data_IF_398850152773
#
_entry.id   IF_398850152773
#
_cell.length_a   1.000
_cell.length_b   1.000
_cell.length_c   1.000
_cell.angle_alpha   90.00
_cell.angle_beta   90.00
_cell.angle_gamma   90.00
#
_symmetry.space_group_name_H-M   'P 1'
#
loop_
_entity.id
_entity.type
_entity.pdbx_description
1 polymer ?
#
# COMPACT_ATOMS: atom_id res chain seq x y z
N UNK A 1 -10.38 -64.08 47.64
CA UNK A 1 -9.51 -63.05 46.49
C UNK A 1 -10.02 -62.40 45.11
N UNK A 2 -9.43 -60.97 45.85
CA UNK A 2 -9.11 -60.27 44.31
C UNK A 2 -8.86 -58.84 45.47
N UNK A 3 -7.90 -58.62 45.01
CA UNK A 3 -7.00 -57.34 45.13
C UNK A 3 -7.61 -55.62 44.34
N UNK A 4 -8.49 -54.87 45.18
CA UNK A 4 -7.46 -53.60 45.77
C UNK A 4 -6.92 -53.15 45.23
N UNK A 5 -7.35 -51.46 45.28
CA UNK A 5 -6.33 -50.40 45.09
C UNK A 5 -6.90 -49.37 45.87
N UNK A 6 -5.86 -48.65 46.32
CA UNK A 6 -6.22 -47.93 47.22
C UNK A 6 -6.08 -46.25 46.97
N UNK A 7 -6.63 -45.59 47.78
CA UNK A 7 -6.48 -43.99 48.75
C UNK A 7 -5.45 -43.43 47.81
N UNK A 8 -5.20 -42.25 46.85
CA UNK A 8 -4.27 -41.21 47.37
C UNK A 8 -4.90 -40.46 45.47
N UNK A 9 -5.03 -39.04 45.89
CA UNK A 9 -4.41 -38.02 46.44
C UNK A 9 -5.26 -36.84 46.33
N UNK A 10 -5.27 -36.13 46.80
CA UNK A 10 -5.94 -34.48 46.68
C UNK A 10 -4.51 -33.78 46.23
N UNK A 11 -4.67 -32.82 45.26
CA UNK A 11 -3.92 -31.93 45.44
C UNK A 11 -4.30 -31.22 44.03
N UNK A 12 -4.79 -29.59 44.47
CA UNK A 12 -4.15 -28.48 43.71
C UNK A 12 -4.20 -28.40 41.99
N UNK A 13 -5.53 -27.67 41.51
CA UNK A 13 -5.26 -25.39 41.84
C UNK A 13 -4.72 -24.86 40.21
N UNK A 14 -5.09 -23.92 40.16
CA UNK A 14 -5.23 -23.02 38.73
C UNK A 14 -5.12 -23.40 37.70
N UNK A 15 -6.38 -23.10 37.20
CA UNK A 15 -6.09 -22.48 35.54
C UNK A 15 -7.16 -21.22 35.98
N UNK A 16 -6.27 -20.44 36.09
CA UNK A 16 -6.97 -19.13 35.85
C UNK A 16 -6.40 -18.41 34.67
N UNK A 17 -7.00 -18.85 33.54
CA UNK A 17 -7.37 -18.58 32.37
C UNK A 17 -7.70 -17.03 32.02
N UNK A 18 -7.06 -16.34 32.28
CA UNK A 18 -7.12 -14.98 31.92
C UNK A 18 -8.03 -14.51 30.18
N UNK A 19 -9.23 -14.43 30.21
CA UNK A 19 -10.13 -13.89 29.29
C UNK A 19 -9.32 -12.71 29.13
N UNK A 20 -8.29 -12.48 28.42
CA UNK A 20 -7.94 -11.47 27.64
C UNK A 20 -8.81 -10.79 26.96
N UNK A 21 -9.28 -9.54 27.17
CA UNK A 21 -10.00 -8.82 25.93
C UNK A 21 -9.40 -8.94 25.05
N UNK A 22 -9.73 -9.97 23.83
CA UNK A 22 -9.45 -9.44 22.47
C UNK A 22 -9.94 -8.57 22.30
N UNK A 23 -9.93 -7.14 22.31
CA UNK A 23 -10.68 -5.95 21.94
C UNK A 23 -9.64 -6.07 20.70
N UNK A 24 -10.15 -6.62 19.85
CA UNK A 24 -9.97 -6.71 18.13
C UNK A 24 -10.16 -4.81 17.57
N UNK A 25 -8.79 -4.25 17.97
CA UNK A 25 -8.72 -3.49 17.34
C UNK A 25 -8.38 -4.24 16.10
N UNK A 26 -9.99 -3.69 15.29
CA UNK A 26 -9.76 -3.58 13.95
C UNK A 26 -9.08 -3.15 13.31
N UNK A 27 -8.04 -3.49 12.53
CA UNK A 27 -7.06 -2.45 11.52
C UNK A 27 -8.37 -1.15 11.09
N UNK A 28 -7.87 -0.40 11.17
CA UNK A 28 -8.72 0.84 11.04
C UNK A 28 -8.57 0.07 9.13
N UNK A 29 -10.29 -0.17 8.55
CA UNK A 29 -9.93 -0.52 7.35
C UNK A 29 -10.78 0.96 6.71
N UNK A 30 -9.83 2.16 7.34
CA UNK A 30 -9.41 3.19 5.94
C UNK A 30 -9.60 2.84 5.03
N UNK A 31 -10.76 1.96 3.93
CA UNK A 31 -10.13 1.81 2.49
C UNK A 31 -9.88 3.67 2.15
N UNK A 32 -8.22 3.50 2.17
CA UNK A 32 -7.59 4.81 1.70
C UNK A 32 -8.58 5.09 0.29
N UNK A 33 -9.30 6.10 0.32
CA UNK A 33 -10.09 6.26 -1.57
C UNK A 33 -8.61 6.70 -2.34
N UNK A 34 -7.78 6.56 -1.94
CA UNK A 34 -6.49 7.05 -2.42
C UNK A 34 -5.43 5.57 -3.55
N UNK A 35 -5.92 4.42 -2.35
CA UNK A 35 -5.24 3.45 -3.05
C UNK A 35 -6.39 2.32 -4.11
N UNK A 36 -5.90 2.00 -4.92
CA UNK A 36 -6.55 1.17 -5.80
C UNK A 36 -7.08 0.37 -5.40
N UNK A 37 -8.21 -0.45 -5.76
CA UNK A 37 -9.07 -1.53 -5.29
C UNK A 37 -9.95 -2.37 -6.25
N UNK A 38 -10.17 -3.34 -5.91
CA UNK A 38 -11.02 -4.72 -6.94
C UNK A 38 -10.54 -4.80 -8.29
N UNK A 39 -10.81 -4.79 -8.93
CA UNK A 39 -10.17 -6.01 -10.34
C UNK A 39 -8.87 -5.05 -10.65
N UNK A 40 -9.33 -3.48 -10.55
CA UNK A 40 -8.06 -2.82 -11.05
C UNK A 40 -6.19 -2.75 -10.11
N UNK A 41 -6.51 -3.29 -9.19
CA UNK A 41 -5.60 -3.36 -7.84
C UNK A 41 -5.15 -5.14 -8.27
N UNK A 42 -6.40 -6.13 -8.19
CA UNK A 42 -5.76 -7.26 -9.05
C UNK A 42 -4.67 -6.90 -10.34
N UNK A 43 -4.87 -6.48 -11.13
CA UNK A 43 -4.49 -6.49 -12.46
C UNK A 43 -3.19 -5.82 -12.40
N UNK A 44 -3.10 -4.62 -11.34
CA UNK A 44 -1.78 -4.26 -11.45
C UNK A 44 -0.88 -5.16 -10.66
N UNK A 45 -1.12 -6.15 -9.65
CA UNK A 45 -0.39 -6.73 -8.82
C UNK A 45 0.24 -7.88 -9.84
N UNK A 46 -1.13 -8.07 -10.91
CA UNK A 46 -0.69 -9.44 -11.65
C UNK A 46 0.39 -9.41 -12.39
N UNK A 47 0.58 -7.89 -12.88
CA UNK A 47 1.67 -7.26 -13.76
C UNK A 47 3.08 -7.44 -12.72
N UNK A 48 3.08 -7.03 -11.95
CA UNK A 48 4.12 -6.26 -11.11
C UNK A 48 4.45 -6.70 -10.00
N UNK A 49 3.46 -7.86 -9.51
CA UNK A 49 3.87 -8.71 -8.15
C UNK A 49 5.51 -9.60 -8.04
N UNK A 50 5.86 -9.71 -9.18
CA UNK A 50 6.77 -10.42 -9.01
C UNK A 50 8.29 -9.53 -9.25
N UNK A 51 7.67 -8.05 -9.79
CA UNK A 51 8.85 -7.46 -9.47
C UNK A 51 10.01 -7.27 -8.27
N UNK A 52 11.20 -7.40 -9.13
CA UNK A 52 12.20 -7.52 -7.65
C UNK A 52 12.13 -6.50 -6.65
N UNK A 53 12.31 -4.98 -6.86
CA UNK A 53 11.87 -3.78 -5.99
C UNK A 53 10.99 -3.71 -5.43
N UNK A 54 9.65 -4.01 -5.98
CA UNK A 54 8.72 -4.13 -5.42
C UNK A 54 8.14 -5.27 -3.94
N UNK A 55 8.97 -6.40 -4.06
CA UNK A 55 8.93 -7.21 -2.95
C UNK A 55 9.51 -6.85 -1.92
N UNK A 56 10.66 -5.67 -2.02
CA UNK A 56 10.91 -5.10 -0.88
C UNK A 56 10.55 -3.98 -0.70
N UNK A 57 9.23 -3.32 -1.06
CA UNK A 57 8.35 -2.37 -0.30
C UNK A 57 7.43 -3.24 -0.02
N UNK A 58 7.15 -1.62 1.64
CA UNK A 58 6.51 -1.79 2.40
C UNK A 58 4.95 -2.10 2.32
N UNK A 59 3.98 -2.62 2.39
CA UNK A 59 2.57 -2.77 2.56
C UNK A 59 2.18 -1.19 1.61
N UNK A 60 2.45 -0.20 2.66
CA UNK A 60 2.00 1.57 2.45
C UNK A 60 2.61 1.84 0.82
N UNK A 61 3.87 1.14 0.78
CA UNK A 61 4.94 1.62 -0.58
C UNK A 61 4.07 1.16 -1.79
N UNK A 62 4.11 -0.51 -1.17
CA UNK A 62 3.42 -1.33 -2.75
C UNK A 62 1.95 -0.91 -3.13
N UNK A 63 1.02 -0.06 -2.26
CA UNK A 63 -0.12 0.26 -2.47
C UNK A 63 0.46 1.42 -3.62
N UNK A 64 1.40 2.71 -2.85
CA UNK A 64 1.73 3.51 -3.58
C UNK A 64 2.36 2.98 -5.06
N UNK A 65 2.77 2.06 -5.23
CA UNK A 65 3.57 1.56 -6.70
C UNK A 65 2.49 1.20 -7.64
N UNK A 66 1.53 0.61 -7.07
CA UNK A 66 0.04 0.25 -7.95
C UNK A 66 -0.60 0.98 -8.64
N UNK A 67 -0.86 2.03 -7.66
CA UNK A 67 -1.73 3.64 -7.94
C UNK A 67 -0.49 4.07 -8.82
N UNK A 68 0.90 3.66 -8.92
CA UNK A 68 2.04 4.54 -9.90
C UNK A 68 2.16 3.86 -11.46
N UNK A 69 1.53 2.59 -10.98
CA UNK A 69 1.71 1.84 -12.17
C UNK A 69 0.53 1.74 -13.09
N UNK A 70 -0.96 1.93 -12.39
CA UNK A 70 -2.09 2.28 -13.10
C UNK A 70 -2.14 3.92 -13.61
N UNK A 71 -1.68 4.66 -13.06
CA UNK A 71 -1.68 6.39 -13.28
C UNK A 71 -1.08 6.50 -14.54
N UNK A 72 0.59 5.88 -14.16
CA UNK A 72 1.35 6.22 -15.52
C UNK A 72 1.41 5.06 -16.96
N UNK A 73 0.85 4.23 -16.87
CA UNK A 73 -0.23 3.47 -17.97
C UNK A 73 -0.94 4.19 -18.76
N UNK A 74 -1.63 5.44 -18.06
CA UNK A 74 -2.47 6.37 -18.24
C UNK A 74 -2.13 7.36 -18.73
N UNK A 75 -0.82 7.80 -18.96
CA UNK A 75 -0.28 9.06 -19.06
C UNK A 75 -0.69 10.11 -18.23
N UNK A 76 -1.02 9.52 -16.80
CA UNK A 76 -1.33 10.87 -16.21
C UNK A 76 -0.31 11.20 -15.30
N UNK A 77 -0.03 12.75 -15.87
CA UNK A 77 1.09 13.61 -15.56
C UNK A 77 0.94 13.86 -13.93
N UNK A 78 0.00 14.43 -13.11
CA UNK A 78 -0.32 14.25 -11.76
C UNK A 78 -0.82 13.16 -10.53
N UNK A 79 -0.34 12.52 -9.78
CA UNK A 79 -0.99 10.97 -9.63
C UNK A 79 -1.02 11.84 -8.24
N UNK A 80 -2.05 11.18 -7.78
CA UNK A 80 -2.50 11.04 -5.94
C UNK A 80 -2.10 9.83 -5.02
N UNK A 81 -1.28 9.91 -4.17
CA UNK A 81 -1.04 8.65 -3.13
C UNK A 81 -1.43 8.89 -2.04
N UNK A 82 -1.36 7.79 -1.46
CA UNK A 82 -1.59 7.58 -0.08
C UNK A 82 -0.29 8.26 0.53
N UNK A 83 -0.88 9.40 1.53
CA UNK A 83 0.39 10.21 2.24
C UNK A 83 1.18 8.94 3.57
N UNK A 84 2.32 9.18 2.69
CA UNK A 84 3.36 8.54 3.91
C UNK A 84 4.70 9.08 4.10
N UNK A 85 5.71 8.87 4.58
CA UNK A 85 6.65 10.00 5.32
C UNK A 85 7.83 10.37 3.33
N UNK A 86 8.07 11.24 3.03
CA UNK A 86 8.80 11.80 1.93
C UNK A 86 10.13 10.70 1.56
N UNK A 87 10.67 9.83 2.55
CA UNK A 87 12.00 9.39 2.13
C UNK A 87 11.10 7.70 1.56
N UNK A 88 9.29 7.26 2.01
CA UNK A 88 8.94 6.20 1.85
C UNK A 88 8.94 6.70 0.33
N UNK A 89 8.20 7.90 0.33
CA UNK A 89 7.44 8.06 -1.29
C UNK A 89 8.83 8.20 -2.49
N UNK A 90 9.92 8.82 -1.93
CA UNK A 90 10.99 8.39 -3.03
C UNK A 90 11.21 7.09 -3.19
N UNK A 91 11.58 6.43 -1.94
CA UNK A 91 11.79 5.12 -2.27
C UNK A 91 11.75 4.22 -3.52
N UNK A 92 9.60 4.84 -2.89
CA UNK A 92 8.74 4.14 -3.70
C UNK A 92 9.02 4.40 -5.56
N UNK A 93 8.99 5.44 -5.57
CA UNK A 93 9.20 5.88 -7.26
C UNK A 93 10.48 5.67 -7.79
N UNK A 94 11.81 5.75 -7.16
CA UNK A 94 12.78 4.55 -7.10
C UNK A 94 12.68 3.00 -7.67
N UNK A 95 12.09 2.56 -6.58
CA UNK A 95 11.62 1.26 -6.91
C UNK A 95 11.15 0.75 -8.18
N UNK A 96 10.15 1.93 -8.38
CA UNK A 96 9.13 1.64 -9.89
C UNK A 96 10.39 1.92 -10.69
N UNK A 97 10.61 3.36 -10.74
CA UNK A 97 11.65 3.38 -12.07
C UNK A 97 12.65 2.44 -12.40
N UNK A 98 13.33 1.35 -11.30
CA UNK A 98 14.22 0.54 -11.47
C UNK A 98 13.43 -0.66 -12.07
N UNK A 99 12.36 -1.10 -11.44
CA UNK A 99 11.83 -2.14 -11.97
C UNK A 99 10.36 -2.32 -13.68
N UNK A 100 10.36 -0.84 -14.17
CA UNK A 100 9.62 -0.55 -15.01
C UNK A 100 10.15 0.30 -16.07
N UNK A 101 10.97 -0.07 -16.37
CA UNK A 101 11.71 0.20 -17.70
C UNK A 101 10.96 0.77 -19.26
N UNK A 102 10.28 0.57 -19.00
CA UNK A 102 9.13 0.62 -20.19
C UNK A 102 8.12 2.23 -19.80
N UNK A 103 8.48 2.81 -18.70
CA UNK A 103 8.02 4.12 -18.13
C UNK A 103 9.70 4.79 -18.35
N UNK A 104 10.81 4.64 -19.29
CA UNK A 104 11.31 5.46 -20.07
C UNK A 104 11.38 6.83 -19.39
N UNK A 105 10.64 7.73 -19.78
CA UNK A 105 10.00 8.84 -19.73
C UNK A 105 10.15 9.87 -18.37
N UNK A 106 9.89 8.72 -16.66
CA UNK A 106 9.99 9.57 -15.81
C UNK A 106 11.78 9.19 -15.41
N UNK A 107 11.85 10.46 -14.87
CA UNK A 107 13.07 10.26 -14.26
C UNK A 107 13.54 10.96 -13.18
N UNK A 108 14.23 10.63 -12.17
CA UNK A 108 14.50 11.35 -10.72
C UNK A 108 14.68 12.73 -11.12
N UNK A 109 15.35 13.08 -11.77
CA UNK A 109 15.57 14.68 -11.85
C UNK A 109 14.44 15.69 -11.99
N UNK A 110 13.43 15.20 -12.62
CA UNK A 110 11.95 16.03 -13.09
C UNK A 110 10.93 15.81 -12.53
N UNK A 111 10.65 14.65 -11.29
CA UNK A 111 9.55 14.74 -10.41
C UNK A 111 9.15 15.47 -9.48
N UNK A 112 8.39 15.90 -9.14
CA UNK A 112 7.79 16.68 -7.77
C UNK A 112 6.96 16.81 -6.95
N UNK A 113 6.95 16.17 -5.71
CA UNK A 113 6.46 16.09 -4.68
C UNK A 113 5.90 17.27 -4.33
N UNK A 114 4.29 17.19 -4.12
CA UNK A 114 3.62 18.61 -3.35
C UNK A 114 2.69 17.65 -1.81
N UNK A 115 3.35 17.86 -1.02
CA UNK A 115 3.02 17.09 0.53
C UNK A 115 2.23 17.78 1.79
N UNK A 116 1.30 17.15 1.93
CA UNK A 116 0.67 17.61 3.06
C UNK A 116 0.76 16.77 4.25
N UNK A 117 -0.11 16.69 5.31
CA UNK A 117 -0.60 15.95 6.58
C UNK A 117 -1.59 14.60 5.69
N UNK A 118 -2.32 15.01 4.89
CA UNK A 118 -3.26 14.15 4.77
C UNK A 118 -3.32 13.81 3.20
N UNK A 119 -2.66 14.49 2.26
CA UNK A 119 -2.14 14.44 0.37
C UNK A 119 -0.83 14.18 -0.22
N UNK A 120 -0.21 13.31 -0.41
CA UNK A 120 0.67 13.31 -1.21
C UNK A 120 0.15 13.35 -2.77
N UNK A 121 0.83 14.34 -3.62
CA UNK A 121 1.00 14.27 -4.83
C UNK A 121 2.09 14.04 -5.60
N UNK A 122 2.40 13.54 -6.36
CA UNK A 122 3.75 13.44 -7.13
C UNK A 122 3.38 13.76 -9.02
N UNK A 123 4.04 14.55 -9.32
CA UNK A 123 3.79 14.97 -11.15
C UNK A 123 4.99 14.63 -11.44
N UNK A 124 4.60 13.84 -12.86
CA UNK A 124 5.77 13.59 -13.92
C UNK A 124 5.35 14.08 -14.91
N UNK A 125 6.83 14.46 -15.83
CA UNK A 125 6.52 15.66 -16.82
C UNK A 125 6.27 14.71 -17.98
N UNK A 126 5.11 14.83 -18.88
CA UNK A 126 5.13 13.89 -19.96
C UNK A 126 5.64 14.05 -21.10
N UNK A 127 5.76 13.06 -21.84
CA UNK A 127 6.90 13.04 -23.09
C UNK A 127 5.89 13.87 -23.99
N UNK A 128 6.71 14.88 -24.99
CA UNK A 128 5.89 16.10 -26.23
C UNK A 128 5.11 15.76 -26.79
N UNK A 129 5.13 14.67 -27.32
CA UNK A 129 4.41 13.56 -28.15
C UNK A 129 3.70 12.75 -27.44
N UNK A 130 2.67 12.64 -26.57
CA UNK A 130 1.72 12.44 -25.49
C UNK A 130 1.04 13.20 -25.84
N UNK A 131 -0.28 12.53 -26.86
CA UNK A 131 -1.90 13.67 -26.72
C UNK A 131 -2.31 13.55 -25.35
N UNK A 132 -2.21 14.81 -24.23
CA UNK A 132 -2.98 14.98 -22.96
C UNK A 132 -4.45 14.18 -23.16
N UNK A 133 -4.59 13.52 -22.14
CA UNK A 133 -6.30 13.34 -21.99
C UNK A 133 -7.03 13.97 -22.17
N UNK A 134 -8.10 14.14 -22.91
CA UNK A 134 -9.04 14.68 -23.24
C UNK A 134 -9.44 15.47 -22.03
N UNK A 135 -9.72 15.06 -21.02
CA UNK A 135 -10.17 15.37 -19.72
C UNK A 135 -8.85 15.93 -18.53
N UNK A 136 -9.29 16.83 -17.90
CA UNK A 136 -7.90 17.36 -16.69
C UNK A 136 -8.47 16.39 -16.07
N UNK A 137 -7.60 15.70 -15.02
CA UNK A 137 -7.71 15.15 -13.63
C UNK A 137 -7.93 16.46 -13.00
N UNK A 138 -9.43 16.43 -12.56
CA UNK A 138 -9.61 17.28 -11.10
C UNK A 138 -9.58 16.56 -9.58
N UNK A 139 -8.55 16.93 -8.95
CA UNK A 139 -8.88 15.99 -7.61
C UNK A 139 -9.93 16.82 -7.05
N UNK A 140 -10.72 15.71 -6.57
CA UNK A 140 -11.92 16.07 -5.87
C UNK A 140 -11.67 16.80 -4.58
N UNK A 141 -10.65 17.90 -4.25
CA UNK A 141 -10.90 18.51 -3.14
C UNK A 141 -12.83 18.89 -2.63
N UNK A 142 -13.13 18.08 -1.81
CA UNK A 142 -14.02 18.37 -0.95
C UNK A 142 -13.74 19.66 0.12
N UNK A 143 -14.16 20.26 -0.06
CA UNK A 143 -14.21 21.29 1.30
C UNK A 143 -15.03 21.24 1.56
N UNK A 144 -14.84 20.75 3.08
CA UNK A 144 -15.66 20.95 4.18
C UNK A 144 -16.10 21.64 4.92
#
# INVERSE_FOLDING_TARGET
MKKGIKCLTIMTSVMLGLSACSLISQPSNQENSLTLTGQKRQKAIAKVGQHYYFQQLSKPEQENYLTLHDSLSQFREVISLAPTSKESLIKTVDAFMMDNPEFYWITSADYRFELSDQNAFVTFPLPKDVKKPTKPYKPSVTVL
#
